data_IF_312291739661
#
_entry.id   IF_312291739661
#
_cell.length_a   1.000
_cell.length_b   1.000
_cell.length_c   1.000
_cell.angle_alpha   90.00
_cell.angle_beta   90.00
_cell.angle_gamma   90.00
#
_symmetry.space_group_name_H-M   'P 1'
#
loop_
_entity.id
_entity.type
_entity.pdbx_description
1 polymer ?
#
# COMPACT_ATOMS: atom_id res chain seq x y z
N UNK A 1 -41.14 53.11 6.35
CA UNK A 1 -40.13 52.20 7.59
C UNK A 1 -40.34 50.93 7.70
N UNK A 2 -39.35 50.30 6.78
CA UNK A 2 -39.44 49.20 6.76
C UNK A 2 -38.79 48.23 7.87
N UNK A 3 -39.53 47.28 8.58
CA UNK A 3 -38.40 46.48 9.63
C UNK A 3 -38.28 45.60 9.26
N UNK A 4 -37.03 45.04 8.78
CA UNK A 4 -37.12 43.54 8.35
C UNK A 4 -37.21 42.53 9.40
N UNK A 5 -37.58 41.32 9.25
CA UNK A 5 -37.92 40.13 10.46
C UNK A 5 -36.59 39.24 9.59
N UNK A 6 -35.75 39.21 10.19
CA UNK A 6 -34.52 38.13 10.23
C UNK A 6 -35.03 36.51 10.65
N UNK A 7 -35.33 35.70 9.27
CA UNK A 7 -35.44 34.34 9.42
C UNK A 7 -34.00 33.89 9.55
N UNK A 8 -33.52 33.56 10.76
CA UNK A 8 -32.33 32.55 11.10
C UNK A 8 -32.71 31.26 10.60
N UNK A 9 -32.06 30.56 9.55
CA UNK A 9 -32.17 29.56 9.00
C UNK A 9 -31.00 28.49 9.84
N UNK A 10 -31.71 28.12 10.78
CA UNK A 10 -31.10 26.81 11.87
C UNK A 10 -30.72 25.59 10.57
N UNK A 11 -29.86 25.90 10.24
CA UNK A 11 -29.23 23.62 9.44
C UNK A 11 -29.26 23.01 10.36
N UNK A 12 -29.91 22.36 11.17
CA UNK A 12 -29.16 21.25 12.17
C UNK A 12 -28.55 20.14 10.94
N UNK A 13 -27.37 20.29 11.03
CA UNK A 13 -26.93 18.90 10.29
C UNK A 13 -26.90 17.98 11.61
N UNK A 14 -28.03 17.01 10.77
CA UNK A 14 -27.73 16.01 11.25
C UNK A 14 -26.64 14.96 10.91
N UNK A 15 -25.61 14.66 11.59
CA UNK A 15 -24.98 13.81 11.28
C UNK A 15 -25.28 12.63 11.84
N UNK A 16 -25.93 12.05 10.44
CA UNK A 16 -26.32 10.39 10.58
C UNK A 16 -24.73 9.93 10.96
N UNK A 17 -24.51 9.40 12.15
CA UNK A 17 -23.89 8.27 12.18
C UNK A 17 -24.19 7.38 11.94
N UNK A 18 -23.93 7.24 10.54
CA UNK A 18 -24.57 5.77 10.47
C UNK A 18 -23.04 4.99 11.05
N UNK A 19 -23.45 4.22 11.60
CA UNK A 19 -22.74 3.56 12.59
C UNK A 19 -21.33 2.80 11.07
N UNK A 20 -20.83 3.56 11.12
CA UNK A 20 -19.46 3.20 10.20
C UNK A 20 -19.29 1.69 10.61
N UNK A 21 -19.29 0.89 9.35
CA UNK A 21 -19.29 -0.38 9.33
C UNK A 21 -17.74 -0.57 9.75
N UNK A 22 -17.09 -1.14 10.65
CA UNK A 22 -15.66 -1.43 10.85
C UNK A 22 -15.13 -2.61 10.80
N UNK A 23 -14.62 -3.68 9.38
CA UNK A 23 -14.67 -4.83 8.95
C UNK A 23 -13.19 -5.15 9.85
N UNK A 24 -12.63 -5.48 10.45
CA UNK A 24 -11.33 -6.27 10.98
C UNK A 24 -11.11 -7.78 10.20
N UNK A 25 -10.28 -7.97 9.24
CA UNK A 25 -9.41 -8.89 8.76
C UNK A 25 -8.62 -9.57 9.33
N UNK A 26 -8.87 -10.87 9.20
CA UNK A 26 -7.66 -11.86 9.67
C UNK A 26 -6.50 -12.18 8.91
N UNK A 27 -5.13 -11.86 8.56
CA UNK A 27 -4.54 -12.29 7.78
C UNK A 27 -3.16 -12.66 8.49
N UNK A 28 -3.19 -13.50 9.26
CA UNK A 28 -2.28 -14.45 9.71
C UNK A 28 -2.42 -15.60 9.55
N UNK A 29 -1.35 -16.15 8.81
CA UNK A 29 -1.37 -17.36 8.06
C UNK A 29 -1.64 -18.38 9.05
N UNK A 30 -2.85 -18.53 9.90
CA UNK A 30 -2.90 -19.96 11.33
C UNK A 30 -3.27 -21.07 10.58
N UNK A 31 -4.19 -20.86 9.52
CA UNK A 31 -3.96 -22.47 8.27
C UNK A 31 -2.65 -23.56 8.58
N UNK A 32 -1.20 -22.97 8.65
CA UNK A 32 -0.54 -23.66 9.39
C UNK A 32 -0.56 -24.21 10.75
N UNK A 33 -1.27 -23.60 11.41
CA UNK A 33 -1.53 -24.03 13.19
C UNK A 33 -2.75 -25.19 12.95
N UNK A 34 -3.51 -24.91 11.85
CA UNK A 34 -4.73 -26.05 11.79
C UNK A 34 -3.85 -27.22 11.14
N UNK A 35 -2.93 -27.13 10.09
CA UNK A 35 -2.76 -27.94 9.51
C UNK A 35 -1.25 -28.83 10.38
N UNK A 36 -0.73 -28.01 11.06
CA UNK A 36 -0.12 -29.16 11.93
C UNK A 36 -0.20 -29.45 13.28
N UNK A 37 -1.19 -28.87 13.87
CA UNK A 37 -1.55 -28.79 15.51
C UNK A 37 -2.72 -29.08 15.53
N UNK A 38 -3.88 -28.91 14.08
CA UNK A 38 -5.26 -29.02 14.10
C UNK A 38 -5.61 -28.09 15.41
N UNK A 39 -5.12 -26.85 15.15
CA UNK A 39 -5.51 -26.01 16.07
C UNK A 39 -6.25 -24.93 15.18
N UNK A 40 -7.70 -24.88 15.16
CA UNK A 40 -8.50 -23.33 13.85
C UNK A 40 -9.23 -22.86 14.73
N UNK A 41 -9.00 -21.24 14.43
CA UNK A 41 -8.50 -20.32 15.09
C UNK A 41 -10.45 -19.84 14.73
N UNK A 42 -10.92 -20.33 13.95
CA UNK A 42 -11.93 -19.66 12.95
C UNK A 42 -13.12 -18.96 13.77
N UNK A 43 -13.34 -20.13 15.21
CA UNK A 43 -14.57 -20.00 16.04
C UNK A 43 -14.09 -18.73 16.95
N UNK A 44 -13.04 -18.68 16.81
CA UNK A 44 -12.59 -17.75 18.20
C UNK A 44 -12.04 -15.85 17.56
N UNK A 45 -11.58 -15.82 16.27
CA UNK A 45 -12.17 -14.88 15.71
C UNK A 45 -13.51 -14.32 15.42
N UNK A 46 -13.87 -15.65 14.78
CA UNK A 46 -15.62 -14.94 14.29
C UNK A 46 -16.44 -14.59 15.23
N UNK A 47 -16.23 -14.67 16.74
CA UNK A 47 -16.35 -14.48 18.10
C UNK A 47 -16.42 -13.15 18.68
N UNK A 48 -15.32 -12.22 17.81
CA UNK A 48 -14.75 -10.97 17.78
C UNK A 48 -15.24 -10.29 16.96
N UNK A 49 -15.95 -10.88 15.72
CA UNK A 49 -16.41 -9.93 14.50
C UNK A 49 -15.11 -9.79 13.59
N UNK A 50 -14.01 -10.75 13.91
CA UNK A 50 -12.40 -10.68 13.08
C UNK A 50 -13.29 -11.32 11.68
N UNK A 51 -13.63 -11.33 10.13
CA UNK A 51 -13.26 -11.26 8.95
C UNK A 51 -12.18 -12.73 9.10
N UNK A 52 -12.11 -13.76 8.92
CA UNK A 52 -11.55 -14.67 8.49
C UNK A 52 -11.49 -15.30 7.13
N UNK A 53 -10.83 -15.51 6.26
CA UNK A 53 -10.68 -16.51 5.18
C UNK A 53 -11.34 -18.11 5.23
N UNK A 54 -11.90 -18.71 4.53
CA UNK A 54 -12.66 -19.66 4.47
C UNK A 54 -11.61 -20.81 4.59
N UNK A 55 -11.91 -21.58 5.44
CA UNK A 55 -10.63 -22.74 6.04
C UNK A 55 -9.18 -21.92 6.77
N UNK A 56 -8.99 -21.12 6.76
CA UNK A 56 -7.79 -19.94 7.14
C UNK A 56 -7.10 -20.07 6.12
N UNK A 57 -7.57 -19.99 5.01
CA UNK A 57 -6.86 -20.02 3.74
C UNK A 57 -6.22 -18.36 3.79
N UNK A 58 -4.44 -18.89 3.35
CA UNK A 58 -3.82 -17.44 3.17
C UNK A 58 -5.11 -16.45 2.27
N UNK A 59 -5.31 -17.23 1.17
CA UNK A 59 -5.68 -16.42 -0.32
C UNK A 59 -7.33 -17.30 -0.08
N UNK A 60 -8.03 -16.37 0.00
CA UNK A 60 -9.34 -16.84 0.43
C UNK A 60 -10.63 -15.69 -0.17
N UNK A 61 -11.39 -15.63 0.36
CA UNK A 61 -12.62 -14.75 0.22
C UNK A 61 -12.83 -13.48 0.83
N UNK A 62 -12.31 -13.84 1.39
CA UNK A 62 -12.43 -12.10 2.64
C UNK A 62 -11.08 -10.86 2.40
N UNK A 63 -9.67 -11.93 1.96
CA UNK A 63 -8.38 -11.10 2.14
C UNK A 63 -7.66 -12.09 1.20
N UNK A 64 -7.01 -11.45 0.15
CA UNK A 64 -5.98 -11.85 -0.87
C UNK A 64 -4.73 -11.36 -1.15
N UNK A 65 -3.65 -11.60 0.06
CA UNK A 65 -2.48 -11.19 -0.18
C UNK A 65 -1.72 -11.60 -1.57
N UNK A 66 -1.18 -11.06 -2.31
CA UNK A 66 -0.55 -11.54 -3.71
C UNK A 66 0.93 -10.76 -3.52
N UNK A 67 2.04 -11.82 -3.30
CA UNK A 67 3.68 -11.51 -3.60
C UNK A 67 4.38 -11.31 -4.87
N UNK A 68 4.98 -10.11 -4.71
CA UNK A 68 5.58 -10.16 -5.50
C UNK A 68 5.86 -11.25 -6.73
N UNK A 69 6.65 -12.51 -6.11
CA UNK A 69 6.67 -13.91 -7.07
C UNK A 69 5.56 -14.31 -7.65
N UNK A 70 4.48 -13.56 -6.93
CA UNK A 70 2.99 -14.71 -7.16
C UNK A 70 1.74 -13.79 -8.45
N UNK A 71 2.84 -12.11 -8.87
CA UNK A 71 2.16 -11.54 -9.70
C UNK A 71 2.96 -11.28 -10.89
N UNK A 72 2.90 -11.73 -12.07
CA UNK A 72 3.64 -11.76 -13.15
C UNK A 72 5.04 -11.70 -12.29
N UNK A 73 5.79 -11.17 -13.94
CA UNK A 73 7.65 -11.24 -13.38
C UNK A 73 7.64 -9.66 -13.04
N UNK A 74 7.53 -9.38 -11.74
CA UNK A 74 7.57 -7.99 -11.42
C UNK A 74 9.79 -7.72 -11.18
N UNK A 75 10.05 -7.37 -11.78
CA UNK A 75 11.59 -6.61 -11.85
C UNK A 75 12.13 -6.10 -10.64
N UNK A 76 12.67 -6.93 -10.34
CA UNK A 76 13.67 -6.04 -8.55
C UNK A 76 15.20 -6.46 -8.90
N UNK A 77 15.38 -5.93 -8.23
CA UNK A 77 17.36 -6.28 -8.03
C UNK A 77 17.27 -7.17 -6.66
N UNK A 78 17.69 -7.80 -5.99
CA UNK A 78 17.79 -8.93 -5.15
C UNK A 78 19.47 -8.47 -4.98
N UNK A 79 19.97 -8.69 -3.21
CA UNK A 79 20.94 -8.80 -2.83
C UNK A 79 22.20 -10.03 -3.40
N UNK A 80 21.39 -10.99 -3.39
CA UNK A 80 22.31 -12.21 -3.57
C UNK A 80 22.43 -12.64 -5.03
N UNK A 81 20.67 -12.49 -5.59
CA UNK A 81 20.37 -13.09 -7.06
C UNK A 81 20.93 -12.34 -8.13
N UNK A 82 20.90 -10.84 -8.00
CA UNK A 82 21.09 -9.83 -8.33
C UNK A 82 20.03 -9.12 -9.50
N UNK A 83 20.21 -9.26 -10.67
CA UNK A 83 18.67 -8.40 -11.55
C UNK A 83 17.88 -10.03 -11.85
N UNK A 84 17.01 -9.65 -11.08
CA UNK A 84 15.37 -10.45 -11.83
C UNK A 84 14.44 -9.54 -12.44
N UNK A 85 14.08 -10.33 -13.64
CA UNK A 85 13.47 -9.93 -14.43
C UNK A 85 13.74 -8.36 -15.04
N UNK A 86 15.34 -8.24 -15.48
CA UNK A 86 15.93 -7.06 -16.15
C UNK A 86 16.09 -6.07 -14.82
N UNK A 87 15.93 -6.00 -13.59
CA UNK A 87 16.38 -5.67 -12.37
C UNK A 87 15.60 -3.91 -12.47
N UNK A 88 14.79 -3.28 -13.14
CA UNK A 88 14.35 -2.06 -13.28
C UNK A 88 12.99 -2.28 -14.34
N UNK A 89 11.91 -1.60 -14.18
CA UNK A 89 10.57 -1.24 -14.92
C UNK A 89 11.51 -1.62 -16.62
N UNK A 90 12.17 -0.35 -16.79
CA UNK A 90 12.38 -0.27 -18.26
C UNK A 90 13.02 -1.47 -19.04
N UNK A 91 13.70 -2.38 -18.26
CA UNK A 91 14.62 -2.57 -18.95
C UNK A 91 13.66 -4.59 -19.43
N UNK A 92 12.61 -4.97 -18.62
CA UNK A 92 11.82 -5.68 -19.20
C UNK A 92 10.34 -5.31 -19.99
N UNK A 93 9.38 -6.58 -20.24
CA UNK A 93 8.38 -6.44 -21.20
C UNK A 93 7.33 -6.39 -20.27
N UNK A 94 6.60 -5.14 -20.24
CA UNK A 94 5.38 -5.27 -19.82
C UNK A 94 3.97 -5.93 -20.20
N UNK A 95 4.19 -6.19 -21.16
CA UNK A 95 3.06 -7.56 -21.84
C UNK A 95 3.50 -8.71 -21.55
N UNK A 96 4.65 -9.15 -21.32
CA UNK A 96 5.05 -10.33 -20.69
C UNK A 96 4.72 -10.56 -19.41
N UNK A 97 4.94 -9.18 -18.58
CA UNK A 97 4.08 -9.25 -16.96
C UNK A 97 2.94 -9.44 -16.56
N UNK A 98 1.72 -8.69 -17.58
CA UNK A 98 0.96 -8.66 -17.81
C UNK A 98 0.09 -10.51 -18.14
N UNK A 99 0.85 -10.51 -19.21
CA UNK A 99 0.42 -12.11 -19.50
C UNK A 99 0.14 -13.07 -18.36
N UNK A 100 1.65 -13.05 -17.66
CA UNK A 100 1.87 -13.99 -16.51
C UNK A 100 0.85 -13.87 -15.03
N UNK A 101 0.80 -12.24 -14.71
CA UNK A 101 0.01 -11.95 -14.23
C UNK A 101 -1.41 -12.40 -14.14
N UNK A 102 -2.04 -12.04 -14.79
CA UNK A 102 -3.63 -12.93 -15.89
C UNK A 102 -3.59 -14.01 -14.83
N UNK A 103 -2.45 -14.95 -15.35
CA UNK A 103 -2.17 -16.59 -15.13
C UNK A 103 -2.62 -16.57 -13.57
N UNK A 104 -1.46 -15.81 -13.22
CA UNK A 104 -1.77 -15.89 -11.60
C UNK A 104 -3.19 -15.70 -10.58
N UNK A 105 -3.18 -14.60 -10.96
CA UNK A 105 -4.57 -13.88 -10.34
C UNK A 105 -5.58 -14.84 -10.88
N UNK A 106 -5.52 -15.33 -11.63
CA UNK A 106 -6.53 -16.39 -12.39
C UNK A 106 -6.66 -17.75 -11.36
N UNK A 107 -5.62 -18.18 -10.89
CA UNK A 107 -5.34 -19.34 -10.30
C UNK A 107 -5.39 -19.18 -8.84
N UNK A 108 -5.22 -18.08 -8.20
CA UNK A 108 -5.02 -17.89 -6.79
C UNK A 108 -5.98 -17.24 -6.81
N UNK A 109 -6.82 -16.50 -7.06
CA UNK A 109 -8.50 -16.22 -6.98
C UNK A 109 -9.28 -16.78 -7.82
N UNK A 110 -9.56 -17.76 -7.75
CA UNK A 110 -10.39 -18.74 -8.83
C UNK A 110 -11.73 -18.05 -8.56
N UNK A 111 -12.55 -17.74 -7.78
CA UNK A 111 -13.77 -16.88 -8.05
C UNK A 111 -13.43 -15.30 -8.68
N UNK A 112 -14.67 -15.70 -9.74
CA UNK A 112 -14.51 -14.40 -10.75
C UNK A 112 -15.00 -13.42 -9.52
N UNK A 113 -15.92 -13.90 -8.50
CA UNK A 113 -17.29 -12.98 -8.72
C UNK A 113 -16.49 -12.17 -6.92
N UNK A 114 -15.23 -12.62 -6.54
CA UNK A 114 -14.19 -12.44 -5.37
C UNK A 114 -14.60 -10.54 -5.42
N UNK A 115 -15.15 -10.64 -3.76
CA UNK A 115 -15.46 -9.12 -3.58
C UNK A 115 -14.58 -8.59 -2.22
N UNK A 116 -13.91 -9.79 -1.75
CA UNK A 116 -13.01 -9.27 -0.65
C UNK A 116 -11.60 -8.51 -1.23
N UNK A 117 -10.81 -8.90 -0.36
CA UNK A 117 -9.85 -7.20 -0.24
C UNK A 117 -8.47 -7.93 -1.07
N UNK A 118 -8.13 -7.55 -2.15
CA UNK A 118 -7.07 -8.04 -3.20
C UNK A 118 -5.81 -7.34 -2.35
N UNK A 119 -4.40 -7.75 -2.48
CA UNK A 119 -3.80 -6.79 -1.80
C UNK A 119 -2.44 -7.05 -2.70
N UNK A 120 -1.55 -6.71 -3.65
CA UNK A 120 -0.49 -6.47 -4.18
C UNK A 120 0.21 -6.00 -3.41
N UNK A 121 1.40 -7.36 -3.02
CA UNK A 121 2.54 -6.82 -1.84
C UNK A 121 3.81 -6.64 -3.04
N UNK A 122 3.93 -5.53 -3.27
CA UNK A 122 5.31 -5.33 -4.22
C UNK A 122 6.17 -4.09 -3.49
N UNK A 123 6.99 -4.38 -2.61
CA UNK A 123 8.08 -3.94 -1.78
C UNK A 123 9.50 -3.65 -2.58
N UNK A 124 9.79 -4.32 -3.72
CA UNK A 124 11.41 -4.03 -3.87
C UNK A 124 11.77 -2.70 -4.39
N UNK A 125 10.97 -1.85 -4.83
CA UNK A 125 11.30 -0.44 -4.91
C UNK A 125 10.07 0.64 -4.59
N UNK A 126 9.77 1.71 -5.25
CA UNK A 126 9.10 2.69 -4.91
C UNK A 126 8.87 3.99 -5.86
N UNK A 127 7.16 3.71 -6.64
CA UNK A 127 7.27 4.30 -8.04
C UNK A 127 8.03 6.18 -8.31
N UNK A 128 7.67 6.85 -6.98
CA UNK A 128 8.39 8.28 -7.01
C UNK A 128 10.02 8.08 -6.64
N UNK A 129 10.32 8.64 -7.49
CA UNK A 129 12.21 8.80 -7.32
C UNK A 129 12.77 9.36 -6.17
N UNK A 130 12.07 10.00 -5.45
CA UNK A 130 12.36 10.52 -3.96
C UNK A 130 12.56 9.80 -2.81
N UNK A 131 11.84 8.88 -3.09
CA UNK A 131 11.69 7.86 -2.36
C UNK A 131 12.30 6.42 -2.27
N UNK A 132 13.46 6.51 -3.85
CA UNK A 132 14.41 5.46 -4.26
C UNK A 132 16.00 5.75 -3.41
N UNK A 133 15.53 5.81 -1.89
CA UNK A 133 16.80 6.45 -0.86
C UNK A 133 17.28 5.19 -0.01
N UNK A 134 18.48 5.29 0.84
CA UNK A 134 19.19 4.05 1.41
C UNK A 134 19.03 2.68 0.28
N UNK A 135 19.10 1.80 0.81
CA UNK A 135 18.87 0.71 0.02
C UNK A 135 18.15 0.73 -1.56
N UNK A 136 17.57 1.25 -1.60
CA UNK A 136 17.26 1.52 -2.93
C UNK A 136 17.37 2.35 -3.92
N UNK A 137 18.82 3.43 -3.75
CA UNK A 137 19.62 3.98 -4.30
C UNK A 137 20.00 3.27 -5.56
N UNK A 138 20.38 2.14 -5.46
CA UNK A 138 20.72 1.26 -6.62
C UNK A 138 19.50 0.86 -7.72
N UNK A 139 18.68 1.79 -7.39
CA UNK A 139 17.38 1.86 -8.49
C UNK A 139 17.78 2.84 -9.29
N UNK A 140 18.03 4.05 -8.37
CA UNK A 140 18.26 5.71 -8.96
C UNK A 140 19.92 5.47 -10.15
N UNK A 141 20.76 4.59 -9.44
CA UNK A 141 22.11 4.36 -9.87
C UNK A 141 21.97 3.69 -11.21
N UNK A 142 21.15 2.55 -11.35
CA UNK A 142 21.04 1.85 -12.79
C UNK A 142 20.39 2.69 -13.88
N UNK A 143 19.42 3.26 -13.22
CA UNK A 143 18.65 4.05 -14.22
C UNK A 143 19.30 5.46 -14.71
N UNK A 144 20.65 6.05 -13.79
CA UNK A 144 20.96 7.28 -14.44
C UNK A 144 22.20 6.33 -15.59
N UNK A 145 22.80 5.53 -15.23
CA UNK A 145 23.57 4.94 -16.00
C UNK A 145 22.85 4.40 -17.43
N UNK A 146 21.58 3.77 -16.98
CA UNK A 146 20.78 3.86 -18.63
C UNK A 146 20.61 4.77 -19.41
N UNK A 147 20.53 5.87 -18.79
CA UNK A 147 20.94 7.39 -19.59
C UNK A 147 22.23 7.71 -20.07
N UNK A 148 23.29 7.43 -18.91
CA UNK A 148 23.96 8.10 -19.65
C UNK A 148 25.10 7.01 -20.79
N UNK A 149 24.53 6.05 -20.98
CA UNK A 149 24.87 5.63 -21.64
C UNK A 149 24.67 5.54 -22.92
N UNK A 150 23.61 6.20 -23.58
CA UNK A 150 22.78 6.68 -24.62
C UNK A 150 23.12 8.21 -25.05
N UNK A 151 23.31 9.10 -24.07
CA UNK A 151 23.51 10.17 -23.87
C UNK A 151 24.85 10.92 -22.98
N UNK A 152 26.13 10.62 -23.78
CA UNK A 152 27.65 10.66 -22.93
C UNK A 152 28.03 11.90 -22.83
N UNK A 153 27.24 12.92 -23.87
CA UNK A 153 27.94 14.24 -23.82
C UNK A 153 26.53 15.14 -22.97
N UNK A 154 25.63 14.52 -22.13
CA UNK A 154 24.68 15.40 -21.77
C UNK A 154 25.65 15.56 -20.45
N UNK A 155 24.84 16.80 -19.40
CA UNK A 155 25.02 17.24 -18.05
C UNK A 155 24.76 16.33 -17.57
N UNK A 156 25.22 16.21 -15.72
CA UNK A 156 24.68 15.29 -14.58
C UNK A 156 23.49 15.49 -14.24
N UNK A 157 22.89 17.25 -14.47
CA UNK A 157 21.95 17.45 -14.09
C UNK A 157 20.92 16.68 -14.79
N UNK A 158 21.18 17.24 -16.75
CA UNK A 158 19.87 16.57 -17.60
C UNK A 158 19.85 14.79 -17.44
N UNK A 159 21.03 14.33 -17.12
CA UNK A 159 20.87 12.82 -17.13
C UNK A 159 20.20 12.52 -15.86
N UNK A 160 20.32 13.08 -14.97
CA UNK A 160 19.67 12.98 -13.71
C UNK A 160 17.73 13.58 -13.96
N UNK A 161 17.82 14.62 -14.38
CA UNK A 161 16.22 14.85 -14.93
C UNK A 161 15.80 13.52 -15.75
N UNK A 162 15.98 13.21 -16.82
CA UNK A 162 16.02 11.80 -17.90
C UNK A 162 15.74 10.62 -16.79
N UNK A 163 17.10 10.55 -15.90
CA UNK A 163 16.32 9.43 -15.14
C UNK A 163 15.40 9.12 -14.26
N UNK A 164 15.03 10.69 -13.85
CA UNK A 164 13.67 10.36 -12.77
C UNK A 164 12.68 10.28 -13.65
N UNK A 165 12.37 11.16 -15.21
CA UNK A 165 10.99 10.58 -15.55
C UNK A 165 10.90 9.67 -16.38
N UNK A 166 11.81 8.92 -16.67
CA UNK A 166 11.94 7.54 -17.08
C UNK A 166 11.34 6.47 -16.33
N UNK A 167 12.05 6.63 -15.09
CA UNK A 167 11.92 5.63 -13.88
C UNK A 167 10.18 6.05 -13.64
N UNK A 168 9.77 7.51 -12.75
CA UNK A 168 8.41 7.58 -12.85
C UNK A 168 7.58 7.38 -13.69
N UNK A 169 7.71 7.28 -14.86
CA UNK A 169 6.96 7.24 -15.83
C UNK A 169 6.83 5.39 -16.14
N UNK A 170 8.10 4.86 -16.18
CA UNK A 170 8.16 3.21 -16.43
C UNK A 170 6.95 2.38 -15.00
N UNK A 171 7.71 3.10 -13.59
CA UNK A 171 7.13 2.42 -12.20
C UNK A 171 5.55 2.61 -12.51
N UNK A 172 5.28 3.66 -13.04
CA UNK A 172 3.27 3.88 -13.23
C UNK A 172 3.06 2.91 -14.19
N UNK A 173 3.68 2.79 -15.21
CA UNK A 173 3.02 1.97 -16.67
C UNK A 173 3.15 0.41 -15.78
N UNK A 174 3.86 0.09 -14.61
CA UNK A 174 3.80 -1.31 -14.30
C UNK A 174 2.95 -1.44 -12.94
N UNK A 175 2.88 -0.36 -12.16
CA UNK A 175 1.66 -0.49 -11.50
C UNK A 175 0.35 -0.24 -11.71
N UNK A 176 0.34 0.70 -12.38
CA UNK A 176 -0.97 1.25 -13.12
C UNK A 176 -1.92 0.13 -13.76
N UNK A 177 -0.67 -1.40 -14.72
CA UNK A 177 -1.50 -1.60 -15.61
C UNK A 177 -1.83 -2.77 -14.71
N UNK A 178 -1.03 -3.23 -13.70
CA UNK A 178 -0.93 -4.80 -13.11
C UNK A 178 -2.23 -4.34 -12.72
N UNK A 179 -3.03 -2.99 -11.70
CA UNK A 179 -3.75 -2.96 -11.10
C UNK A 179 -5.14 -3.11 -11.63
N UNK A 180 -5.29 -1.85 -13.09
CA UNK A 180 -6.20 -2.55 -13.69
C UNK A 180 -6.32 -3.92 -14.21
N UNK A 181 -5.25 -4.86 -14.20
CA UNK A 181 -5.73 -6.17 -14.79
C UNK A 181 -6.54 -6.71 -13.64
N UNK A 182 -5.78 -7.04 -12.53
CA UNK A 182 -6.37 -7.45 -11.50
C UNK A 182 -7.95 -6.92 -11.26
N UNK A 183 -8.28 -5.91 -11.02
CA UNK A 183 -9.60 -5.09 -11.34
C UNK A 183 -10.63 -5.67 -12.58
N UNK A 184 -9.95 -5.71 -13.88
CA UNK A 184 -10.82 -6.23 -14.65
C UNK A 184 -10.93 -7.58 -14.21
N UNK A 185 -10.20 -8.30 -13.99
CA UNK A 185 -10.35 -10.06 -13.80
C UNK A 185 -11.39 -10.06 -12.73
N UNK A 186 -11.13 -9.58 -11.16
CA UNK A 186 -12.20 -9.37 -9.91
C UNK A 186 -12.95 -8.02 -9.88
N UNK A 187 -13.70 -7.80 -10.53
CA UNK A 187 -14.32 -6.74 -10.73
C UNK A 187 -14.78 -6.25 -9.29
N UNK A 188 -15.89 -7.06 -8.60
CA UNK A 188 -15.85 -6.84 -6.83
C UNK A 188 -15.04 -6.38 -5.68
N UNK A 189 -13.52 -7.01 -6.55
CA UNK A 189 -13.07 -6.94 -5.38
C UNK A 189 -12.28 -5.40 -4.83
N UNK A 190 -12.13 -5.05 -3.80
CA UNK A 190 -11.37 -4.20 -3.06
C UNK A 190 -10.01 -4.24 -3.84
N UNK A 191 -9.06 -3.24 -4.75
CA UNK A 191 -7.59 -3.69 -4.61
C UNK A 191 -6.57 -2.20 -4.24
N UNK A 192 -6.09 -2.78 -3.68
CA UNK A 192 -4.82 -1.80 -2.89
C UNK A 192 -3.02 -2.40 -3.51
N UNK A 193 -2.09 -1.83 -3.26
CA UNK A 193 -1.48 -1.74 -3.03
C UNK A 193 -0.59 -1.47 -1.72
N UNK A 194 0.11 -2.87 -0.83
CA UNK A 194 0.31 -2.94 0.29
C UNK A 194 1.19 -1.36 0.35
N UNK A 195 0.87 -0.84 2.06
CA UNK A 195 2.07 -0.24 2.30
C UNK A 195 1.74 1.53 1.90
N UNK A 196 0.87 1.60 0.80
CA UNK A 196 0.43 2.90 0.39
C UNK A 196 -0.96 3.70 0.51
N UNK A 197 -1.14 4.75 0.65
CA UNK A 197 0.52 5.60 1.15
C UNK A 197 0.77 5.44 2.04
N UNK A 198 2.28 6.12 1.96
CA UNK A 198 3.33 6.09 3.21
C UNK A 198 3.14 7.57 3.53
N UNK A 199 3.41 7.67 5.08
CA UNK A 199 3.46 9.21 5.17
C UNK A 199 5.28 9.45 5.79
N UNK A 200 6.05 8.46 5.76
CA UNK A 200 7.23 8.80 6.57
C UNK A 200 7.71 8.81 7.50
N UNK A 201 6.85 9.35 8.59
CA UNK A 201 7.10 10.00 9.97
C UNK A 201 7.57 8.81 11.03
N UNK A 202 8.68 8.54 10.45
CA UNK A 202 9.07 7.78 11.40
C UNK A 202 9.67 8.25 12.52
N UNK A 203 10.32 9.43 12.39
CA UNK A 203 11.30 10.08 13.21
C UNK A 203 10.70 11.44 13.82
N UNK A 204 9.12 11.19 14.51
CA UNK A 204 8.80 12.35 15.24
C UNK A 204 9.07 12.50 16.72
N UNK A 205 9.23 13.70 17.12
CA UNK A 205 9.44 13.76 18.72
C UNK A 205 8.33 14.26 19.63
N UNK A 206 8.56 15.33 19.81
CA UNK A 206 7.65 15.39 21.11
C UNK A 206 6.40 16.28 20.80
N UNK A 207 6.39 16.47 19.59
CA UNK A 207 4.91 17.56 19.21
C UNK A 207 4.44 16.34 18.20
N UNK A 208 2.45 16.88 17.91
CA UNK A 208 1.97 15.90 17.57
C UNK A 208 2.44 16.29 15.63
N UNK A 209 2.54 17.57 15.81
CA UNK A 209 2.50 18.03 14.43
C UNK A 209 3.63 17.29 13.37
N UNK A 210 4.90 16.87 14.07
CA UNK A 210 6.29 16.02 13.31
C UNK A 210 5.31 14.55 13.12
N UNK A 211 4.63 14.26 13.29
CA UNK A 211 3.84 13.33 13.08
C UNK A 211 2.67 12.73 11.70
N UNK A 212 2.59 14.29 11.55
CA UNK A 212 1.91 14.57 10.11
C UNK A 212 2.69 14.41 9.02
N UNK A 213 2.38 13.42 7.59
CA UNK A 213 3.23 13.84 6.48
C UNK A 213 3.58 15.53 6.12
N UNK A 214 4.92 15.47 5.97
CA UNK A 214 5.39 16.62 5.30
C UNK A 214 5.06 16.98 4.65
N UNK A 215 5.10 18.27 4.07
CA UNK A 215 4.40 18.73 2.62
C UNK A 215 5.29 18.51 1.42
N UNK A 216 6.13 18.01 1.81
CA UNK A 216 7.32 17.13 1.09
C UNK A 216 6.38 15.69 0.22
N UNK A 217 6.19 15.33 1.48
CA UNK A 217 6.01 13.59 1.54
C UNK A 217 4.40 14.20 0.71
N UNK A 218 3.42 15.01 1.12
CA UNK A 218 1.63 14.97 0.47
C UNK A 218 1.90 15.13 -0.89
N UNK A 219 2.63 15.83 -1.54
CA UNK A 219 3.16 16.46 -2.44
C UNK A 219 3.56 15.58 -3.69
N UNK A 220 4.50 14.75 -2.68
CA UNK A 220 5.03 13.34 -3.84
C UNK A 220 3.72 12.44 -3.79
N UNK A 221 3.36 12.22 -2.42
CA UNK A 221 1.77 11.45 -2.53
C UNK A 221 0.90 12.71 -3.56
N UNK A 222 0.59 13.30 -3.57
CA UNK A 222 -0.65 13.65 -4.62
C UNK A 222 0.28 13.51 -6.31
N UNK A 223 1.51 13.53 -6.59
CA UNK A 223 1.61 12.87 -8.08
C UNK A 223 1.11 11.20 -8.17
N UNK A 224 1.47 10.53 -7.43
CA UNK A 224 0.54 9.08 -7.23
C UNK A 224 -0.85 9.58 -7.59
N UNK A 225 -1.83 10.34 -7.84
CA UNK A 225 -2.71 10.36 -7.86
C UNK A 225 -3.62 9.35 -8.78
N UNK A 226 -2.68 9.03 -10.19
CA UNK A 226 -3.26 7.81 -11.02
C UNK A 226 -3.69 6.19 -10.20
N UNK A 227 -2.77 6.11 -8.77
CA UNK A 227 -2.57 5.02 -8.02
C UNK A 227 -3.92 4.98 -7.46
N UNK A 228 -4.31 6.00 -6.78
CA UNK A 228 -5.54 6.64 -6.27
C UNK A 228 -6.67 6.36 -6.80
N UNK A 229 -6.75 6.94 -7.97
CA UNK A 229 -8.03 7.12 -8.98
C UNK A 229 -7.98 5.33 -9.32
N UNK A 230 -6.92 4.45 -9.70
CA UNK A 230 -7.18 3.34 -10.09
C UNK A 230 -7.55 2.44 -8.63
N UNK A 231 -7.32 2.76 -7.48
CA UNK A 231 -7.22 1.88 -6.10
C UNK A 231 -9.05 2.21 -5.70
N UNK A 232 -9.14 0.93 -5.92
CA UNK A 232 -10.81 0.45 -4.55
C UNK A 232 -10.26 0.72 -3.79
N UNK A 233 -8.91 0.33 -2.83
CA UNK A 233 -8.63 0.43 -1.40
C UNK A 233 -7.61 0.80 -1.22
N UNK A 234 -7.11 1.46 -0.18
CA UNK A 234 -6.16 1.74 0.22
C UNK A 234 -5.42 1.15 1.50
N UNK A 235 -4.13 0.72 1.33
CA UNK A 235 -3.66 -0.63 1.92
C UNK A 235 -2.44 0.23 2.77
N UNK A 236 -2.54 1.10 3.75
CA UNK A 236 -1.69 1.74 4.57
C UNK A 236 -0.43 1.33 5.80
N UNK A 237 0.52 0.79 5.45
CA UNK A 237 0.85 -0.15 6.78
C UNK A 237 1.09 1.07 7.79
N UNK A 238 0.36 0.49 9.31
CA UNK A 238 0.96 1.10 10.48
C UNK A 238 1.55 0.76 11.65
N UNK A 239 2.67 -0.29 11.16
CA UNK A 239 3.37 -1.13 12.15
C UNK A 239 4.41 -0.04 12.94
N UNK A 240 4.07 -0.56 13.59
CA UNK A 240 5.41 -0.19 14.87
C UNK A 240 6.55 -1.07 14.64
N UNK A 241 7.81 -0.70 14.00
CA UNK A 241 9.08 -0.90 14.29
C UNK A 241 9.89 -0.09 15.49
N UNK A 242 10.85 -1.07 15.19
CA UNK A 242 11.74 -0.98 17.00
C UNK A 242 12.09 0.16 17.43
N UNK A 243 12.11 1.01 16.79
CA UNK A 243 12.19 2.63 16.98
C UNK A 243 11.03 3.19 17.14
N UNK A 244 9.97 2.60 16.71
CA UNK A 244 8.41 3.55 17.15
C UNK A 244 8.11 2.83 18.42
N UNK A 245 8.84 1.69 18.87
CA UNK A 245 8.35 0.68 19.46
C UNK A 245 9.13 1.66 21.37
N UNK A 246 9.80 2.21 21.29
CA UNK A 246 10.27 3.16 22.18
C UNK A 246 9.71 4.41 22.47
N UNK A 247 8.61 4.74 21.42
CA UNK A 247 7.79 5.71 21.65
C UNK A 247 6.50 5.37 23.12
N UNK A 248 6.53 7.01 23.56
CA UNK A 248 5.26 7.28 24.20
C UNK A 248 4.03 6.91 23.91
N UNK A 249 2.85 6.48 24.45
CA UNK A 249 1.01 6.15 23.91
C UNK A 249 1.25 7.13 23.26
N UNK A 250 1.41 8.19 23.58
CA UNK A 250 0.60 9.59 22.75
C UNK A 250 1.93 9.40 21.03
N UNK A 251 3.01 9.52 21.69
CA UNK A 251 3.75 9.43 20.48
C UNK A 251 3.69 8.07 19.26
N UNK A 252 2.74 7.17 19.59
CA UNK A 252 2.52 5.78 19.04
C UNK A 252 0.87 6.24 18.45
N UNK A 253 0.15 6.96 18.99
CA UNK A 253 -1.30 7.67 18.85
C UNK A 253 -1.10 8.48 17.46
N UNK A 254 -0.08 9.51 17.43
CA UNK A 254 0.18 10.41 16.45
C UNK A 254 1.12 9.93 15.30
N UNK A 255 1.65 9.22 15.59
CA UNK A 255 2.68 8.37 14.45
C UNK A 255 1.30 7.86 13.76
N UNK A 256 0.73 6.85 14.15
CA UNK A 256 -0.49 5.85 13.95
C UNK A 256 -1.69 7.10 12.91
N UNK A 257 -1.90 8.03 13.71
CA UNK A 257 -2.91 9.16 13.11
C UNK A 257 -2.51 10.14 12.00
N UNK A 258 -1.46 10.14 11.97
CA UNK A 258 -0.95 10.66 10.82
C UNK A 258 -0.56 10.30 9.53
N UNK A 259 -0.71 9.11 9.71
CA UNK A 259 -0.33 7.74 8.53
C UNK A 259 -2.16 7.64 8.25
N UNK A 260 -2.70 7.42 9.04
CA UNK A 260 -4.37 7.24 8.55
C UNK A 260 -4.86 8.53 7.96
N UNK A 261 -4.37 9.97 8.57
CA UNK A 261 -4.74 11.24 7.69
C UNK A 261 -4.39 11.28 6.35
N UNK A 262 -2.90 11.17 6.25
CA UNK A 262 -2.67 10.66 4.99
C UNK A 262 -3.51 9.76 3.74
N UNK A 263 -3.59 8.53 4.32
CA UNK A 263 -4.64 7.62 3.56
C UNK A 263 -6.20 8.15 3.69
N UNK A 264 -7.04 9.30 4.10
CA UNK A 264 -7.95 9.40 4.03
C UNK A 264 -7.34 11.01 2.92
N UNK A 265 -6.49 11.50 3.04
CA UNK A 265 -6.20 12.84 2.48
C UNK A 265 -6.19 12.42 0.68
N UNK A 266 -5.39 10.94 0.82
CA UNK A 266 -5.29 10.88 -1.17
C UNK A 266 -6.71 9.83 -1.13
N UNK A 267 -7.12 9.89 -0.34
CA UNK A 267 -9.00 8.56 -0.83
C UNK A 267 -10.01 9.28 -1.96
N UNK A 268 -10.45 8.62 -2.67
CA UNK A 268 -11.60 9.21 -3.15
C UNK A 268 -12.78 8.02 -2.52
N UNK A 269 -14.29 8.87 -2.90
CA UNK A 269 -15.13 9.09 -2.06
C UNK A 269 -15.87 7.54 -1.65
N UNK A 270 -15.37 6.57 -2.57
CA UNK A 270 -15.94 5.19 -2.55
C UNK A 270 -14.61 4.08 -2.16
N UNK A 271 -13.59 4.99 -1.90
CA UNK A 271 -12.40 3.96 -1.53
C UNK A 271 -12.19 3.93 -0.19
N UNK A 272 -12.33 2.56 -0.15
CA UNK A 272 -12.14 1.70 1.63
C UNK A 272 -10.59 2.03 2.32
N UNK A 273 -10.23 2.41 3.55
CA UNK A 273 -9.14 1.99 3.91
C UNK A 273 -8.77 1.16 5.01
N UNK A 274 -7.86 0.32 4.94
CA UNK A 274 -7.35 -1.54 4.93
C UNK A 274 -6.13 -0.88 5.47
N UNK A 275 -6.14 -0.23 6.83
CA UNK A 275 -4.48 0.45 7.55
C UNK A 275 -4.45 -1.56 8.06
N UNK A 276 -3.27 -1.78 7.42
CA UNK A 276 -2.62 -3.03 7.99
C UNK A 276 -1.78 -3.12 9.43
N UNK A 277 -2.00 -3.30 10.03
CA UNK A 277 -1.80 -3.84 11.65
C UNK A 277 -0.88 -5.01 11.93
N UNK A 278 0.52 -4.98 12.97
CA UNK A 278 0.73 -6.03 13.64
C UNK A 278 0.63 -6.25 15.22
N UNK A 279 0.58 -7.41 15.18
CA UNK A 279 0.14 -7.54 16.74
C UNK A 279 1.44 -7.64 17.36
N UNK A 280 3.03 -7.97 16.75
CA UNK A 280 3.98 -8.00 17.04
C UNK A 280 5.00 -6.80 16.91
N UNK A 281 5.46 -6.17 17.14
CA UNK A 281 6.97 -5.62 16.81
C UNK A 281 7.73 -6.45 15.40
N UNK A 282 8.50 -5.02 14.35
CA UNK A 282 8.36 -6.26 13.35
C UNK A 282 9.12 -7.13 13.03
N UNK A 283 10.83 -6.61 13.85
CA UNK A 283 12.05 -7.44 14.26
C UNK A 283 12.36 -8.05 15.57
N UNK A 284 11.69 -7.39 16.20
CA UNK A 284 11.79 -7.93 17.55
C UNK A 284 11.14 -9.36 18.28
N UNK A 285 9.98 -8.72 17.34
CA UNK A 285 8.87 -9.78 17.92
C UNK A 285 8.51 -9.88 18.71
N UNK A 286 8.39 -8.56 19.82
CA UNK A 286 7.59 -8.52 20.94
C UNK A 286 5.96 -7.92 20.97
N UNK A 287 5.24 -8.52 21.53
CA UNK A 287 4.34 -8.49 21.67
C UNK A 287 3.52 -6.93 21.87
N UNK A 288 3.00 -6.22 20.86
CA UNK A 288 2.20 -4.56 21.31
C UNK A 288 1.45 -4.78 22.69
N UNK A 289 2.13 -3.93 23.50
CA UNK A 289 0.96 -3.66 24.66
C UNK A 289 -0.35 -3.52 24.18
N UNK A 290 -1.57 -4.25 25.21
CA UNK A 290 -2.64 -3.79 25.28
C UNK A 290 -2.57 -2.37 25.37
#
# INVERSE_FOLDING_TARGET
MATAALLSLIITVALDITEANFDIIWNVPTFMCSGSFGLNLTKDLLKYNILVNNKESFVGDKIAVIYDYKMGIYPKIDSKDGDINGGIPRLDRLEKHLKIAKMNVSQLISNPDFSGLGVIDWEAWRPSWDYLWGPLKIYQNRTIKLIEKDNPSSSDRDIESAAKDLWEETAKQWMLRTLQLAKRLRPKGRWCYYHFPDCYNYYGKDHPSQYFCSDRTSSINDRLSWMWDESTALCPSIYLHEEQFEYNKSQQVWYTFGRLAEAVRVSRPQTKIYPYMNYLVHKSRVFVSK
#
